data_IF_334482393085
#
_entry.id   IF_334482393085
#
_cell.length_a   1.000
_cell.length_b   1.000
_cell.length_c   1.000
_cell.angle_alpha   90.00
_cell.angle_beta   90.00
_cell.angle_gamma   90.00
#
_symmetry.space_group_name_H-M   'P 1'
#
loop_
_entity.id
_entity.type
_entity.pdbx_description
1 polymer ?
#
# COMPACT_ATOMS: atom_id res chain seq x y z
N UNK A 1 -2.29 -22.10 -3.96
CA UNK A 1 -1.44 -20.80 -4.32
C UNK A 1 -1.33 -19.76 -5.83
N UNK A 2 -1.53 -18.18 -5.25
CA UNK A 2 -2.02 -17.54 -6.73
C UNK A 2 0.14 -16.83 -6.86
N UNK A 3 -0.07 -16.43 -7.98
CA UNK A 3 0.88 -15.86 -8.50
C UNK A 3 0.57 -14.20 -8.22
N UNK A 4 1.19 -13.62 -7.31
CA UNK A 4 1.01 -12.60 -6.91
C UNK A 4 1.93 -11.73 -7.94
N UNK A 5 2.72 -11.85 -8.53
CA UNK A 5 3.31 -11.34 -10.03
C UNK A 5 2.02 -10.80 -10.83
N UNK A 6 1.22 -11.75 -10.90
CA UNK A 6 0.33 -11.17 -11.85
C UNK A 6 -1.26 -10.70 -11.45
N UNK A 7 -0.71 -10.48 -9.99
CA UNK A 7 -2.31 -9.35 -9.27
C UNK A 7 -2.20 -8.18 -9.52
N UNK A 8 -2.79 -7.51 -10.33
CA UNK A 8 -2.89 -5.80 -10.42
C UNK A 8 -2.20 -5.22 -9.48
N UNK A 9 -3.05 -5.50 -8.32
CA UNK A 9 -3.00 -4.78 -6.70
C UNK A 9 -1.37 -5.10 -6.42
N UNK A 10 -0.69 -6.15 -6.91
CA UNK A 10 0.56 -6.12 -6.14
C UNK A 10 1.36 -5.08 -7.36
N UNK A 11 1.24 -5.43 -8.36
CA UNK A 11 1.80 -4.65 -9.48
C UNK A 11 1.93 -2.95 -8.80
N UNK A 12 0.93 -2.78 -8.93
CA UNK A 12 0.33 -1.13 -8.49
C UNK A 12 1.00 -1.02 -6.99
N UNK A 13 0.96 -1.44 -5.89
CA UNK A 13 1.44 -1.48 -4.81
C UNK A 13 3.20 -1.48 -5.05
N UNK A 14 3.67 -2.50 -5.76
CA UNK A 14 5.07 -2.76 -5.79
C UNK A 14 5.59 -1.33 -6.62
N UNK A 15 5.04 -0.69 -7.88
CA UNK A 15 5.64 0.57 -8.49
C UNK A 15 5.39 1.83 -7.65
N UNK A 16 4.52 1.51 -7.14
CA UNK A 16 4.33 3.06 -5.84
C UNK A 16 5.40 2.54 -4.68
N UNK A 17 5.88 1.77 -4.37
CA UNK A 17 7.08 1.61 -3.38
C UNK A 17 8.04 2.07 -3.88
N UNK A 18 8.56 1.20 -5.56
CA UNK A 18 9.64 2.02 -5.85
C UNK A 18 9.36 3.83 -5.88
N UNK A 19 8.20 4.19 -6.42
CA UNK A 19 8.29 5.67 -6.28
C UNK A 19 8.67 6.51 -5.01
N UNK A 20 8.47 5.91 -4.15
CA UNK A 20 8.09 6.17 -2.55
C UNK A 20 9.82 6.51 -2.33
N UNK A 21 10.66 5.41 -2.80
CA UNK A 21 11.94 5.09 -2.43
C UNK A 21 12.95 6.32 -3.00
N UNK A 22 12.46 6.23 -4.54
CA UNK A 22 13.29 7.32 -5.39
C UNK A 22 13.18 8.53 -5.14
N UNK A 23 11.28 8.84 -4.90
CA UNK A 23 11.26 10.30 -5.13
C UNK A 23 11.00 10.96 -3.47
N UNK A 24 10.47 9.86 -2.56
CA UNK A 24 10.22 10.94 -1.53
C UNK A 24 11.29 10.71 -0.72
N UNK A 25 11.52 9.48 -0.28
CA UNK A 25 12.81 9.32 1.06
C UNK A 25 13.85 10.08 0.77
N UNK A 26 14.16 10.00 -0.30
CA UNK A 26 15.28 10.71 -0.31
C UNK A 26 15.59 12.24 -0.22
N UNK A 27 14.51 13.21 0.10
CA UNK A 27 13.96 14.10 0.00
C UNK A 27 13.53 14.86 1.87
N UNK A 28 13.61 13.27 2.35
CA UNK A 28 12.92 13.79 3.60
C UNK A 28 13.93 14.46 4.68
N UNK A 29 13.95 15.45 5.40
CA UNK A 29 14.68 15.93 6.39
C UNK A 29 15.72 14.71 6.77
N UNK A 30 17.03 15.24 7.10
CA UNK A 30 17.45 13.98 8.19
C UNK A 30 17.48 13.89 9.39
N UNK A 31 16.27 14.83 10.10
CA UNK A 31 16.12 14.97 11.04
C UNK A 31 15.16 13.80 11.23
N UNK A 32 13.97 13.33 10.46
CA UNK A 32 13.45 12.40 10.72
C UNK A 32 13.63 10.75 9.80
N UNK A 33 15.33 10.95 10.22
CA UNK A 33 16.14 9.69 8.89
C UNK A 33 15.23 8.38 10.40
N UNK A 34 15.60 8.18 11.50
CA UNK A 34 15.12 7.27 12.39
C UNK A 34 13.31 7.52 13.16
N UNK A 35 12.78 7.96 12.53
CA UNK A 35 12.06 8.83 13.15
C UNK A 35 10.91 8.58 11.88
N UNK A 36 10.17 9.66 11.61
CA UNK A 36 8.87 9.53 10.25
C UNK A 36 9.14 8.73 8.77
N UNK A 37 10.68 9.07 8.44
CA UNK A 37 11.39 8.57 7.12
C UNK A 37 10.90 6.98 7.21
N UNK A 38 11.73 6.38 8.39
CA UNK A 38 11.79 5.12 8.60
C UNK A 38 10.27 4.42 8.94
N UNK A 39 9.49 4.96 9.05
CA UNK A 39 8.20 4.72 9.70
C UNK A 39 7.11 5.05 7.48
N UNK A 40 7.35 5.74 7.28
CA UNK A 40 7.04 5.78 5.75
C UNK A 40 7.19 4.50 5.04
N UNK A 41 9.17 4.90 5.30
CA UNK A 41 9.28 3.25 4.42
C UNK A 41 8.86 1.87 4.85
N UNK A 42 9.01 1.37 5.91
CA UNK A 42 8.56 0.51 6.54
C UNK A 42 6.96 -0.08 5.84
N UNK A 43 5.97 1.23 6.27
CA UNK A 43 4.13 1.31 6.06
C UNK A 43 4.27 0.90 4.36
N UNK A 44 5.27 1.94 3.95
CA UNK A 44 5.05 1.46 2.56
C UNK A 44 5.51 0.46 1.44
N UNK A 45 6.90 -0.44 1.99
CA UNK A 45 6.97 -2.15 1.43
C UNK A 45 5.93 -3.15 1.92
N UNK A 46 5.21 -2.23 3.46
CA UNK A 46 4.65 -3.45 3.92
C UNK A 46 3.00 -3.68 3.25
N UNK A 47 3.01 -2.78 2.10
CA UNK A 47 1.65 -2.90 1.15
C UNK A 47 2.06 -4.22 0.75
N UNK A 48 3.00 -3.95 -0.10
CA UNK A 48 3.21 -5.41 -1.25
C UNK A 48 3.46 -6.14 -0.41
N UNK A 49 4.16 -6.73 0.59
CA UNK A 49 4.83 -7.68 1.46
C UNK A 49 3.62 -8.65 1.54
N UNK A 50 2.43 -7.74 2.43
CA UNK A 50 1.32 -8.61 2.87
C UNK A 50 0.49 -9.05 1.71
N UNK A 51 0.78 -8.54 0.66
CA UNK A 51 0.30 -9.18 -0.63
C UNK A 51 0.86 -10.83 -0.87
N UNK A 52 2.14 -10.45 -0.87
CA UNK A 52 3.01 -11.49 -1.45
C UNK A 52 3.04 -12.92 -0.42
N UNK A 53 2.65 -12.36 0.66
CA UNK A 53 2.48 -13.00 2.16
C UNK A 53 1.49 -14.00 2.18
N UNK A 54 0.27 -13.36 1.74
CA UNK A 54 -0.93 -13.25 1.69
C UNK A 54 -1.47 -14.81 0.43
N UNK A 55 -0.96 -14.23 -1.00
CA UNK A 55 -1.02 -15.08 -2.00
C UNK A 55 -0.48 -16.66 -1.91
N UNK A 56 0.29 -16.71 -1.01
CA UNK A 56 0.96 -18.33 -0.51
C UNK A 56 0.30 -18.74 0.31
N UNK A 57 -0.83 -18.39 0.94
CA UNK A 57 -2.16 -18.87 1.56
C UNK A 57 -2.54 -19.75 0.95
N UNK A 58 -3.04 -20.94 1.52
CA UNK A 58 -4.11 -22.05 1.29
C UNK A 58 -5.26 -21.47 0.90
N UNK A 59 -5.84 -21.10 1.74
CA UNK A 59 -7.60 -20.03 1.65
C UNK A 59 -7.28 -18.74 1.59
N UNK A 60 -9.07 -18.67 0.96
CA UNK A 60 -9.14 -17.20 0.59
C UNK A 60 -9.40 -16.43 2.16
N UNK A 61 -9.80 -17.37 3.07
CA UNK A 61 -10.14 -16.39 3.99
C UNK A 61 -8.58 -15.79 5.18
N UNK A 62 -7.37 -17.05 4.73
CA UNK A 62 -6.10 -16.34 4.91
C UNK A 62 -5.69 -15.44 4.13
N UNK A 63 -5.76 -15.25 2.97
CA UNK A 63 -5.56 -14.32 2.28
C UNK A 63 -5.70 -13.05 2.61
N UNK A 64 -7.13 -13.03 2.46
CA UNK A 64 -8.01 -11.76 2.97
C UNK A 64 -7.37 -10.95 3.79
N UNK A 65 -7.30 -11.92 4.71
CA UNK A 65 -6.54 -11.71 6.38
C UNK A 65 -5.23 -10.91 6.05
N UNK A 66 -4.82 -11.35 5.43
CA UNK A 66 -3.29 -10.50 4.67
C UNK A 66 -3.40 -9.43 4.05
N UNK A 67 -4.46 -9.33 3.41
CA UNK A 67 -4.65 -8.75 2.30
C UNK A 67 -5.17 -6.97 3.46
N UNK A 68 -6.25 -7.20 4.34
CA UNK A 68 -6.40 -6.43 5.44
C UNK A 68 -4.84 -5.83 6.19
N UNK A 69 -4.14 -6.24 6.18
CA UNK A 69 -3.25 -6.02 7.21
C UNK A 69 -2.24 -5.09 5.57
N UNK A 70 -2.57 -5.05 4.59
CA UNK A 70 -1.83 -4.48 3.49
C UNK A 70 -2.78 -3.13 3.29
N UNK A 71 -4.14 -3.00 3.37
CA UNK A 71 -5.11 -1.84 3.72
C UNK A 71 -4.78 -1.08 4.30
N UNK A 72 -4.39 -1.72 5.88
CA UNK A 72 -3.80 -1.28 7.35
C UNK A 72 -2.57 0.18 6.88
N UNK A 73 -1.74 -0.82 6.33
CA UNK A 73 -0.58 -0.26 5.74
C UNK A 73 -0.70 0.85 4.84
N UNK A 74 -1.71 0.61 3.88
CA UNK A 74 -2.01 1.58 3.12
C UNK A 74 -2.66 2.92 3.66
N UNK A 75 -3.40 2.89 4.64
CA UNK A 75 -4.20 4.13 5.63
C UNK A 75 -2.95 4.52 6.34
N UNK A 76 -1.93 3.53 7.02
CA UNK A 76 -0.87 4.64 7.61
C UNK A 76 0.38 5.23 6.88
N UNK A 77 0.47 5.00 5.40
CA UNK A 77 0.72 5.66 4.78
C UNK A 77 0.34 7.05 4.44
N UNK A 78 -1.14 6.98 4.04
CA UNK A 78 -2.35 7.71 3.55
C UNK A 78 -1.58 9.21 4.92
N UNK A 79 -2.04 8.53 6.24
CA UNK A 79 -1.91 9.93 7.35
C UNK A 79 -0.27 10.38 6.92
N UNK A 80 0.75 9.50 6.68
CA UNK A 80 2.04 10.15 6.47
C UNK A 80 2.08 10.67 5.70
N UNK A 81 1.71 10.59 4.40
CA UNK A 81 1.51 11.51 3.32
C UNK A 81 0.86 12.75 3.84
N UNK A 82 0.05 12.83 4.63
CA UNK A 82 -1.04 13.71 5.01
C UNK A 82 0.20 14.79 5.85
N UNK A 83 0.60 14.25 6.90
CA UNK A 83 1.80 14.76 7.64
C UNK A 83 2.62 15.49 7.57
N UNK A 84 3.32 14.76 5.89
CA UNK A 84 4.30 15.63 5.76
C UNK A 84 4.12 16.87 4.80
N UNK A 85 3.03 16.21 3.88
CA UNK A 85 2.62 17.73 3.45
C UNK A 85 2.57 18.89 4.25
N UNK A 86 1.55 18.69 5.07
CA UNK A 86 1.64 19.66 5.87
C UNK A 86 2.52 20.40 7.06
N UNK A 87 3.53 19.49 7.30
CA UNK A 87 4.94 19.69 7.68
C UNK A 87 5.92 20.27 6.68
N UNK A 88 5.64 20.19 5.15
CA UNK A 88 5.59 21.16 3.96
C UNK A 88 7.03 20.50 3.67
N UNK A 89 7.31 19.02 3.84
CA UNK A 89 8.56 18.17 3.49
C UNK A 89 8.35 17.74 2.27
N UNK A 90 7.35 18.37 1.63
CA UNK A 90 6.74 17.62 0.00
C UNK A 90 5.93 18.90 -0.23
N UNK A 91 6.08 19.15 -1.51
CA UNK A 91 5.07 19.39 -2.05
C UNK A 91 3.91 19.45 -2.40
N UNK A 92 3.17 20.40 -2.33
CA UNK A 92 0.98 19.71 -2.88
C UNK A 92 1.04 19.24 -4.42
N UNK A 93 2.19 19.61 -5.51
CA UNK A 93 2.08 18.68 -6.40
C UNK A 93 2.30 17.30 -6.25
N UNK A 94 3.54 17.02 -5.53
CA UNK A 94 4.26 15.83 -5.47
C UNK A 94 2.98 14.95 -4.26
N UNK A 95 2.77 15.67 -3.39
CA UNK A 95 1.41 15.49 -2.45
C UNK A 95 0.24 14.47 -3.16
N UNK A 96 -0.41 15.42 -4.47
CA UNK A 96 -1.53 15.20 -5.16
C UNK A 96 -0.90 13.80 -6.12
N UNK A 97 0.24 13.23 -6.16
CA UNK A 97 0.84 12.04 -7.37
C UNK A 97 0.95 11.10 -6.11
N UNK A 98 0.99 11.08 -5.11
CA UNK A 98 1.32 10.10 -4.80
C UNK A 98 -0.14 9.53 -3.59
N UNK A 99 -0.79 10.79 -3.38
CA UNK A 99 -2.22 10.48 -2.82
C UNK A 99 -2.80 9.23 -3.49
N UNK A 100 -3.04 10.08 -4.42
CA UNK A 100 -3.98 9.33 -6.00
C UNK A 100 -3.55 8.34 -6.83
N UNK A 101 -2.18 7.21 -6.28
CA UNK A 101 -1.48 6.35 -5.89
C UNK A 101 -2.33 5.22 -4.48
N UNK A 102 -2.17 6.35 -3.45
CA UNK A 102 -2.90 5.55 -2.30
C UNK A 102 -4.20 5.39 -2.40
N UNK A 103 -4.65 5.99 -3.01
CA UNK A 103 -6.33 5.94 -3.19
C UNK A 103 -6.84 4.74 -4.58
N UNK A 104 -6.35 4.64 -5.06
CA UNK A 104 -6.47 3.83 -6.52
C UNK A 104 -5.78 2.37 -5.43
N UNK A 105 -4.55 2.09 -4.59
CA UNK A 105 -4.15 1.05 -3.62
C UNK A 105 -5.51 0.84 -3.01
N UNK A 106 -5.72 1.53 -2.18
CA UNK A 106 -7.06 1.13 -1.25
C UNK A 106 -8.09 0.84 -2.24
N UNK A 107 -8.83 1.52 -2.74
CA UNK A 107 -9.59 0.88 -3.57
C UNK A 107 -10.07 -0.47 -4.35
N UNK A 108 -8.45 -0.85 -4.34
CA UNK A 108 -8.33 -2.13 -5.21
C UNK A 108 -8.05 -2.97 -3.96
N UNK A 109 -7.29 -2.72 -2.87
CA UNK A 109 -7.35 -3.66 -1.74
C UNK A 109 -9.24 -4.13 -1.37
N UNK A 110 -9.60 -3.03 -0.95
CA UNK A 110 -10.97 -3.29 -0.31
C UNK A 110 -11.58 -4.07 -1.80
N UNK A 111 -12.06 -4.02 -2.63
CA UNK A 111 -12.58 -4.65 -4.16
C UNK A 111 -12.45 -6.41 -3.76
N UNK A 112 -10.95 -6.60 -3.44
CA UNK A 112 -10.17 -7.72 -3.84
C UNK A 112 -10.66 -8.67 -2.27
N UNK A 113 -10.40 -7.68 -1.57
CA UNK A 113 -10.76 -8.59 0.32
C UNK A 113 -12.38 -8.60 0.09
N UNK A 114 -13.13 -7.82 -0.49
CA UNK A 114 -14.85 -8.53 -0.79
C UNK A 114 -14.91 -9.46 -1.51
N UNK A 115 -14.41 -9.48 -2.48
CA UNK A 115 -14.14 -10.80 -3.65
C UNK A 115 -13.76 -11.93 -2.44
N UNK A 116 -12.94 -11.91 -2.03
CA UNK A 116 -12.02 -13.43 -1.46
C UNK A 116 -12.76 -13.63 -0.50
N UNK A 117 -13.74 -12.93 0.35
CA UNK A 117 -14.49 -12.77 1.42
C UNK A 117 -15.79 -13.33 1.16
N UNK A 118 -16.50 -12.67 0.17
CA UNK A 118 -17.80 -13.29 -0.40
C UNK A 118 -17.55 -14.46 -1.17
N UNK A 119 -16.54 -15.29 -1.42
CA UNK A 119 -15.67 -16.61 -1.99
C UNK A 119 -16.59 -16.85 -2.91
N UNK A 120 -16.93 -15.88 -3.54
CA UNK A 120 -16.90 -16.13 -5.10
C UNK A 120 -18.76 -15.90 -5.79
N UNK A 121 -19.35 -16.32 -4.43
CA UNK A 121 -20.82 -16.28 -4.56
C UNK A 121 -21.69 -15.47 -4.79
N UNK A 122 -22.07 -15.96 -6.19
CA UNK A 122 -23.17 -14.77 -6.59
C UNK A 122 -22.38 -13.10 -7.12
N UNK A 123 -21.07 -13.43 -7.13
CA UNK A 123 -20.18 -12.33 -7.65
C UNK A 123 -20.22 -12.05 -9.00
N UNK A 124 -20.20 -11.28 -9.10
CA UNK A 124 -20.01 -10.48 -10.66
C UNK A 124 -19.33 -10.21 -11.21
N UNK A 125 -18.01 -9.95 -10.54
CA UNK A 125 -16.98 -9.21 -10.19
C UNK A 125 -16.10 -10.01 -10.89
#
# INVERSE_FOLDING_TARGET
MRDYQKLDVWKKAHLFTLQVYKEILPIMPVEERFALTQQIRRATYSIPLNIVEGSGKNTDKDFASYLDNALGSTKEVEYAFILIRDLAYISLEVYDVVNKSVNEIKAMLIAFIKFLRNGNKGSTV
#
